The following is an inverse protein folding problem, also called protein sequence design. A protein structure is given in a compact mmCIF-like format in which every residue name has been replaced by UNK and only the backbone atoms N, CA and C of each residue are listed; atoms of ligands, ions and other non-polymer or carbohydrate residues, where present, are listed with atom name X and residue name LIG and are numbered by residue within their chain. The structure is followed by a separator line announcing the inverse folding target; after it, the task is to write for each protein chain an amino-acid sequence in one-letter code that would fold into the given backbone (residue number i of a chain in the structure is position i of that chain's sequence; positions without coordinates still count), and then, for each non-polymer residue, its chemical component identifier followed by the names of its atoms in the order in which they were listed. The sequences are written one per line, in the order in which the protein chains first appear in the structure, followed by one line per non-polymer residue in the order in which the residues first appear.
data_IF_603780703063
#
_entry.id   IF_603780703063
#
_cell.length_a   1.000
_cell.length_b   1.000
_cell.length_c   1.000
_cell.angle_alpha   90.00
_cell.angle_beta   90.00
_cell.angle_gamma   90.00
#
_symmetry.space_group_name_H-M   'P 1'
#
loop_
_entity.id
_entity.type
_entity.pdbx_description
1 polymer ?
#
# COMPACT_ATOMS: atom_id res chain seq x y z
N UNK A 1 -5.06 2.41 -16.60
CA UNK A 1 -4.91 0.89 -15.63
C UNK A 1 -5.85 1.02 -14.81
N UNK A 2 -7.20 0.20 -15.05
CA UNK A 2 -8.02 -0.23 -14.05
C UNK A 2 -7.67 -0.78 -12.48
N UNK A 3 -9.00 -0.95 -11.24
CA UNK A 3 -8.39 -1.34 -10.38
C UNK A 3 -7.82 -2.95 -9.91
N UNK A 4 -9.02 -3.10 -10.77
CA UNK A 4 -8.71 -5.22 -11.21
C UNK A 4 -7.86 -5.54 -11.85
N UNK A 5 -6.65 -4.57 -12.83
CA UNK A 5 -5.79 -4.92 -13.19
C UNK A 5 -4.32 -4.33 -12.38
N UNK A 6 -4.60 -3.51 -11.64
CA UNK A 6 -3.60 -2.24 -10.31
C UNK A 6 -3.28 -3.95 -9.83
N UNK A 7 -5.01 -4.72 -8.99
CA UNK A 7 -4.52 -5.59 -8.45
C UNK A 7 -4.39 -7.09 -8.68
N UNK A 8 -4.54 -7.20 -9.98
CA UNK A 8 -3.59 -8.11 -10.44
C UNK A 8 -2.22 -7.93 -10.46
N UNK A 9 -1.35 -6.76 -11.05
CA UNK A 9 -0.31 -6.30 -10.99
C UNK A 9 0.27 -6.47 -10.05
N UNK A 10 -0.35 -6.19 -8.37
CA UNK A 10 0.33 -6.33 -7.16
C UNK A 10 0.54 -7.49 -6.70
N UNK A 11 -0.39 -8.75 -7.21
CA UNK A 11 -0.14 -9.89 -7.15
C UNK A 11 0.67 -10.59 -7.10
N UNK A 12 1.11 -10.03 -8.84
CA UNK A 12 2.19 -10.72 -9.45
C UNK A 12 3.37 -9.80 -8.88
N UNK A 13 3.82 -9.04 -8.66
CA UNK A 13 4.97 -8.36 -7.87
C UNK A 13 5.30 -8.69 -6.69
N UNK A 14 4.31 -9.44 -6.51
CA UNK A 14 4.25 -10.13 -4.62
C UNK A 14 4.99 -11.40 -4.72
N UNK A 15 4.24 -12.12 -5.65
CA UNK A 15 4.95 -13.60 -6.27
C UNK A 15 5.99 -13.48 -6.14
N UNK A 16 6.67 -12.13 -7.22
CA UNK A 16 7.97 -12.17 -7.81
C UNK A 16 8.94 -11.72 -6.53
N UNK A 17 8.56 -11.42 -5.27
CA UNK A 17 9.19 -11.05 -4.14
C UNK A 17 8.86 -12.33 -3.46
N UNK A 18 8.25 -12.89 -3.29
CA UNK A 18 8.25 -14.16 -2.74
C UNK A 18 9.46 -15.62 -3.01
N UNK A 19 9.24 -15.56 -4.54
CA UNK A 19 10.14 -16.52 -5.23
C UNK A 19 11.91 -16.04 -4.98
N UNK A 20 12.01 -14.44 -4.74
CA UNK A 20 13.48 -14.15 -4.52
C UNK A 20 13.64 -13.92 -2.57
N UNK A 21 12.36 -14.12 -1.76
CA UNK A 21 13.09 -14.31 -0.54
C UNK A 21 13.34 -15.32 -0.46
N UNK A 22 12.48 -16.20 -1.02
CA UNK A 22 12.68 -18.07 -0.79
C UNK A 22 14.04 -18.40 -1.08
N UNK A 23 14.06 -18.02 -2.52
CA UNK A 23 15.70 -18.34 -2.83
C UNK A 23 16.70 -17.91 -2.04
N UNK A 24 16.98 -16.35 -1.04
CA UNK A 24 17.42 -16.01 -0.79
C UNK A 24 17.39 -16.25 0.84
N UNK A 25 16.39 -16.45 1.78
CA UNK A 25 15.89 -16.83 3.21
C UNK A 25 15.86 -17.83 3.27
N UNK A 26 14.93 -19.00 2.25
CA UNK A 26 14.94 -19.82 2.40
C UNK A 26 13.15 -19.70 2.61
N UNK A 27 12.27 -18.70 2.45
CA UNK A 27 11.00 -19.01 2.85
C UNK A 27 10.52 -17.73 2.25
N UNK A 28 9.29 -17.21 2.04
CA UNK A 28 8.40 -15.87 1.62
C UNK A 28 8.15 -15.45 2.86
N UNK A 29 8.08 -14.14 3.03
CA UNK A 29 7.45 -13.16 4.07
C UNK A 29 6.04 -13.43 4.71
N UNK A 30 5.87 -13.40 5.60
CA UNK A 30 4.67 -13.95 6.24
C UNK A 30 3.53 -12.73 6.05
N UNK A 31 2.82 -13.29 6.66
CA UNK A 31 1.29 -11.43 6.07
C UNK A 31 1.57 -10.57 7.56
N UNK A 32 2.57 -10.90 8.96
CA UNK A 32 3.01 -10.14 9.37
C UNK A 32 3.66 -9.37 9.59
N UNK A 33 5.06 -9.68 8.45
CA UNK A 33 6.26 -9.48 8.04
C UNK A 33 5.68 -8.10 7.09
N UNK A 34 4.56 -8.53 6.02
CA UNK A 34 4.46 -7.84 5.25
C UNK A 34 3.83 -6.39 5.63
N UNK A 35 2.67 -6.90 7.00
CA UNK A 35 2.18 -5.80 7.46
C UNK A 35 3.35 -5.23 8.70
N UNK A 36 4.59 -5.36 9.28
CA UNK A 36 5.08 -4.63 9.35
C UNK A 36 6.30 -3.73 8.58
N UNK A 37 6.67 -4.19 7.33
CA UNK A 37 7.10 -3.92 6.15
C UNK A 37 6.67 -2.26 5.85
N UNK A 38 5.15 -2.41 5.61
CA UNK A 38 3.74 -1.09 5.76
C UNK A 38 4.24 -0.05 6.51
N UNK A 39 4.37 -0.59 7.72
CA UNK A 39 4.58 0.27 9.11
C UNK A 39 5.58 1.23 8.39
N UNK A 40 7.02 0.35 8.57
CA UNK A 40 8.04 1.40 7.59
C UNK A 40 7.58 2.31 6.64
N UNK A 41 7.15 1.95 5.56
CA UNK A 41 6.66 2.82 4.24
C UNK A 41 5.74 3.92 4.43
N UNK A 42 4.66 3.24 5.57
CA UNK A 42 4.02 4.77 6.38
C UNK A 42 5.29 5.69 6.91
N UNK A 43 5.75 5.12 7.47
CA UNK A 43 7.12 6.34 8.86
C UNK A 43 7.72 6.53 7.24
N UNK A 44 8.50 6.44 6.45
CA UNK A 44 9.08 7.26 5.46
C UNK A 44 8.09 8.19 4.41
N UNK A 45 6.95 7.55 4.27
CA UNK A 45 5.84 9.10 4.04
C UNK A 45 5.50 9.54 4.61
N UNK A 46 5.09 9.55 6.11
CA UNK A 46 5.23 10.74 7.06
C UNK A 46 6.39 11.86 6.90
N UNK A 47 7.98 11.42 6.92
CA UNK A 47 8.80 11.98 6.30
C UNK A 47 8.75 12.48 5.24
N UNK A 48 8.27 11.92 4.21
CA UNK A 48 8.43 12.21 3.28
C UNK A 48 7.26 14.08 3.05
N UNK A 49 5.91 13.69 3.52
CA UNK A 49 4.91 14.73 3.78
C UNK A 49 5.62 15.57 4.30
N UNK A 50 6.65 15.95 5.35
CA UNK A 50 7.13 16.58 6.75
C UNK A 50 8.30 17.64 5.63
N UNK A 51 8.82 16.89 4.57
CA UNK A 51 9.38 17.47 3.37
C UNK A 51 8.78 18.44 2.76
N UNK A 52 7.49 18.21 1.76
CA UNK A 52 6.79 19.14 1.49
C UNK A 52 5.81 20.44 2.33
N UNK A 53 5.90 19.90 3.54
CA UNK A 53 5.59 20.86 4.28
C UNK A 53 6.92 22.06 4.72
N UNK A 54 8.21 21.92 4.57
CA UNK A 54 9.42 22.30 4.73
C UNK A 54 10.12 21.85 5.90
N UNK A 55 9.47 21.07 7.05
CA UNK A 55 9.93 20.37 7.99
C UNK A 55 11.26 19.88 7.55
N UNK A 56 11.64 19.01 6.82
CA UNK A 56 12.13 17.65 6.31
C UNK A 56 12.95 18.06 5.54
N UNK A 57 13.59 18.66 4.36
CA UNK A 57 13.90 18.96 3.32
C UNK A 57 14.44 17.35 2.67
N UNK A 58 14.22 17.31 1.45
CA UNK A 58 14.80 15.91 0.67
C UNK A 58 14.98 16.33 -0.69
N UNK A 59 15.94 15.71 -1.22
CA UNK A 59 15.99 15.77 -2.51
C UNK A 59 15.10 15.23 -3.34
N UNK A 60 15.16 15.16 -4.78
CA UNK A 60 13.90 14.76 -5.42
C UNK A 60 12.74 14.24 -4.62
N UNK A 61 12.03 15.34 -4.19
CA UNK A 61 10.82 14.88 -2.95
C UNK A 61 9.75 14.51 -3.51
N UNK A 62 9.00 15.36 -4.70
CA UNK A 62 8.03 14.87 -5.57
C UNK A 62 7.81 13.51 -5.99
N UNK A 63 9.06 13.05 -6.95
CA UNK A 63 8.93 11.62 -6.91
C UNK A 63 9.04 10.61 -5.98
N UNK A 64 10.12 10.95 -4.65
CA UNK A 64 9.90 10.09 -3.73
C UNK A 64 7.96 10.36 -2.94
N UNK A 65 8.04 10.96 -2.52
CA UNK A 65 6.61 11.06 -2.36
C UNK A 65 5.51 10.24 -3.03
N UNK A 66 5.92 10.36 -4.48
CA UNK A 66 4.93 9.34 -5.70
C UNK A 66 5.23 8.26 -5.19
N UNK A 67 6.65 7.64 -5.29
CA UNK A 67 6.91 6.45 -4.73
C UNK A 67 6.35 6.09 -3.60
N UNK A 68 6.73 6.72 -2.50
CA UNK A 68 5.88 5.97 -1.15
C UNK A 68 4.39 6.02 -1.11
N UNK A 69 3.79 6.83 -1.89
CA UNK A 69 2.37 6.42 -1.61
C UNK A 69 1.81 5.29 -2.65
N UNK A 70 2.71 5.07 -3.79
CA UNK A 70 2.29 3.82 -4.66
C UNK A 70 3.14 2.92 -3.95
N UNK A 71 3.79 2.59 -3.02
CA UNK A 71 4.00 1.62 -2.01
C UNK A 71 3.78 1.10 -1.37
N UNK A 72 2.73 2.30 -0.23
CA UNK A 72 1.67 2.07 0.74
C UNK A 72 0.44 1.81 -0.26
N UNK A 73 0.29 1.89 -1.09
CA UNK A 73 -1.05 1.47 -1.44
C UNK A 73 -0.90 -0.33 -1.95
N UNK A 74 0.26 -0.40 -2.61
CA UNK A 74 0.55 -2.07 -3.01
C UNK A 74 0.66 -2.47 -1.85
N UNK A 75 0.83 -2.40 -0.63
CA UNK A 75 0.79 -2.80 0.64
C UNK A 75 -0.27 -3.15 0.91
N UNK A 76 -1.41 -1.91 0.93
CA UNK A 76 -2.70 -2.14 1.30
C UNK A 76 -3.61 -3.72 0.42
N UNK A 77 -3.60 -3.81 -1.02
CA UNK A 77 -3.28 -4.29 -1.80
C UNK A 77 -3.24 -5.64 -1.78
N UNK A 78 -1.77 -6.01 -1.22
CA UNK A 78 -1.55 -7.01 -0.81
C UNK A 78 -2.20 -7.76 0.02
N UNK A 79 -2.23 -7.09 1.98
CA UNK A 79 -2.61 -7.39 2.35
C UNK A 79 -4.56 -7.96 2.06
N UNK A 80 -5.35 -7.74 1.14
CA UNK A 80 -6.23 -7.55 0.79
C UNK A 80 -6.20 -8.78 0.34
N UNK A 81 -5.16 -9.16 -0.25
CA UNK A 81 -5.03 -10.28 -1.41
C UNK A 81 -4.73 -11.70 -0.41
N UNK A 82 -3.91 -11.27 0.16
CA UNK A 82 -3.48 -12.15 1.51
C UNK A 82 -4.40 -12.67 2.46
N UNK A 83 -5.93 -11.77 2.63
CA UNK A 83 -6.48 -12.48 3.63
C UNK A 83 -8.13 -12.24 2.61
N UNK A 84 -8.16 -12.41 1.55
CA UNK A 84 -9.29 -12.61 0.83
C UNK A 84 -10.42 -11.68 0.75
N UNK A 85 -9.89 -10.80 0.66
CA UNK A 85 -10.57 -9.39 0.96
C UNK A 85 -10.83 -8.84 -0.35
N UNK A 86 -11.94 -8.26 -0.68
CA UNK A 86 -12.52 -7.73 -2.29
C UNK A 86 -12.34 -6.74 -1.64
N UNK A 87 -11.02 -5.25 -1.72
CA UNK A 87 -10.65 -4.20 -1.32
C UNK A 87 -11.45 -3.22 -2.08
N UNK A 88 -11.73 -3.60 -3.38
CA UNK A 88 -12.51 -2.60 -4.36
C UNK A 88 -14.15 -2.24 -4.12
N UNK A 89 -14.49 -3.64 -3.83
CA UNK A 89 -15.80 -3.70 -2.98
C UNK A 89 -16.49 -3.19 -1.64
N UNK A 90 -14.91 -3.15 -0.72
CA UNK A 90 -15.03 -3.11 0.72
C UNK A 90 -14.68 -1.24 0.56
N UNK A 91 -14.07 -0.60 -0.21
CA UNK A 91 -13.84 1.05 -0.22
C UNK A 91 -15.09 1.16 -1.31
N UNK A 92 -16.04 0.44 -2.13
CA UNK A 92 -17.17 1.42 -2.50
C UNK A 92 -18.32 1.10 -1.47
N UNK A 93 -18.21 -0.07 -0.65
CA UNK A 93 -18.92 0.12 0.66
C UNK A 93 -19.29 1.49 1.60
N UNK A 94 -17.68 1.52 2.34
CA UNK A 94 -17.22 2.50 3.08
C UNK A 94 -17.28 3.48 2.80
N UNK A 95 -17.12 3.71 1.47
CA UNK A 95 -18.00 5.25 0.82
C UNK A 95 -18.60 5.47 0.97
N UNK A 96 -19.55 5.07 0.31
CA UNK A 96 -20.76 4.67 0.42
C UNK A 96 -21.75 5.24 1.72
N UNK A 97 -21.43 4.60 2.74
CA UNK A 97 -21.57 4.69 4.16
C UNK A 97 -21.23 5.79 4.43
N UNK A 98 -20.19 6.42 4.67
CA UNK A 98 -19.32 7.36 5.04
C UNK A 98 -20.41 9.07 4.09
N UNK A 99 -20.48 8.67 2.51
CA UNK A 99 -21.13 9.30 2.48
C UNK A 99 -22.54 9.85 2.34
N UNK A 100 -23.68 9.01 2.87
CA UNK A 100 -24.44 8.34 3.69
C UNK A 100 -24.61 9.47 4.68
N UNK A 101 -23.63 8.97 5.75
CA UNK A 101 -23.81 9.91 6.92
C UNK A 101 -22.89 11.32 6.92
N UNK A 102 -22.28 11.67 6.43
CA UNK A 102 -22.36 13.13 5.97
C UNK A 102 -23.90 13.72 5.16
N UNK A 103 -24.25 12.80 4.76
CA UNK A 103 -25.66 13.70 4.30
C UNK A 103 -26.56 13.72 4.57
N UNK A 104 -26.72 13.07 6.48
CA UNK A 104 -27.79 12.97 6.39
C UNK A 104 -27.49 13.10 8.09
N UNK A 105 -27.06 14.59 8.44
CA UNK A 105 -26.57 14.55 9.79
C UNK A 105 -27.42 14.49 10.89
#
# INVERSE_FOLDING_TARGET
MDFDEMQARARSVREQYAAVETARYGRAWSREEIMLGFLGDVGDLAKLVQGKEGVRPCEDLDEALAHELADCLWCVMTLAEAYDVDLGAAFASTSDSLDESLRSP
#
